data_IF_904796426287
#
_entry.id   IF_904796426287
#
_cell.length_a   1.000
_cell.length_b   1.000
_cell.length_c   1.000
_cell.angle_alpha   90.00
_cell.angle_beta   90.00
_cell.angle_gamma   90.00
#
_symmetry.space_group_name_H-M   'P 1'
#
loop_
_entity.id
_entity.type
_entity.pdbx_description
1 polymer ?
#
# COMPACT_ATOMS: atom_id res chain seq x y z
N UNK A 1 -1.96 -13.70 5.91
CA UNK A 1 -2.20 -12.61 4.99
C UNK A 1 -3.01 -11.67 6.03
N UNK A 2 -2.29 -10.64 6.16
CA UNK A 2 -2.54 -9.56 7.94
C UNK A 2 -1.89 -8.81 7.72
N UNK A 3 -3.10 -7.34 7.77
CA UNK A 3 -2.96 -6.40 7.68
C UNK A 3 -3.39 -5.88 8.74
N UNK A 4 -2.74 -4.68 9.44
CA UNK A 4 -2.95 -4.06 10.97
C UNK A 4 -3.86 -2.58 10.40
N UNK A 5 -4.43 -2.07 10.76
CA UNK A 5 -4.80 -0.89 10.48
C UNK A 5 -4.18 0.46 11.78
N UNK A 6 -3.75 1.08 11.21
CA UNK A 6 -3.04 2.57 11.86
C UNK A 6 -4.11 3.64 11.94
N UNK A 7 -4.85 3.83 13.26
CA UNK A 7 -5.87 5.30 13.08
C UNK A 7 -4.85 6.43 13.52
N UNK A 8 -3.57 6.14 13.84
CA UNK A 8 -2.85 7.92 13.26
C UNK A 8 -2.48 8.22 11.98
N UNK A 9 -2.66 9.27 11.83
CA UNK A 9 -2.51 10.59 11.19
C UNK A 9 -0.79 10.37 11.00
N UNK A 10 -0.22 9.91 9.70
CA UNK A 10 0.81 10.27 9.34
C UNK A 10 0.88 11.76 9.22
N UNK A 11 2.09 12.56 9.50
CA UNK A 11 1.94 14.02 8.84
C UNK A 11 3.37 13.98 8.37
N UNK A 12 2.98 14.51 7.44
CA UNK A 12 4.30 15.14 6.10
C UNK A 12 3.94 16.38 5.13
N UNK A 13 5.37 17.00 5.09
CA UNK A 13 4.98 17.77 4.37
C UNK A 13 3.78 17.60 2.75
N UNK A 14 3.22 18.78 2.29
CA UNK A 14 2.56 18.68 1.21
C UNK A 14 3.26 17.69 -0.05
N UNK A 15 2.03 16.83 -0.72
CA UNK A 15 2.70 15.77 -1.91
C UNK A 15 1.91 16.83 -3.22
N UNK A 16 2.77 17.10 -3.81
CA UNK A 16 1.93 17.53 -4.79
C UNK A 16 1.35 16.92 -5.54
N UNK A 17 0.35 18.08 -6.03
CA UNK A 17 -1.15 16.81 -6.55
C UNK A 17 -1.67 15.63 -6.01
N UNK A 18 -1.50 15.35 -5.11
CA UNK A 18 -2.10 14.08 -3.75
C UNK A 18 -2.38 14.86 -2.90
N UNK A 19 -3.40 14.45 -2.22
CA UNK A 19 -3.80 14.54 -0.77
C UNK A 19 -4.32 12.71 -0.43
N UNK A 20 -3.20 12.16 -0.01
CA UNK A 20 -3.65 10.68 0.63
C UNK A 20 -4.68 10.44 1.67
N UNK A 21 -5.73 9.71 1.67
CA UNK A 21 -6.59 10.10 2.60
C UNK A 21 -6.04 9.72 3.87
N UNK A 22 -6.39 9.73 5.29
CA UNK A 22 -6.11 9.44 6.48
C UNK A 22 -6.47 7.96 6.67
N UNK A 23 -5.16 7.17 7.61
CA UNK A 23 -5.88 6.02 8.04
C UNK A 23 -5.13 5.19 6.86
N UNK A 24 -4.34 4.44 7.31
CA UNK A 24 -3.36 2.65 6.60
C UNK A 24 -3.40 1.87 7.21
N UNK A 25 -3.07 0.86 6.60
CA UNK A 25 -3.03 -0.53 7.05
C UNK A 25 -1.54 -0.67 6.29
N UNK A 26 -0.66 -1.52 7.63
CA UNK A 26 0.38 -2.20 7.80
C UNK A 26 0.55 -3.63 7.11
N UNK A 27 1.48 -4.03 6.33
CA UNK A 27 1.67 -5.71 6.64
C UNK A 27 1.92 -5.74 7.71
N UNK A 28 1.94 -7.07 8.48
CA UNK A 28 2.50 -7.93 9.35
C UNK A 28 2.87 -9.43 8.47
N UNK A 29 3.99 -9.91 9.57
CA UNK A 29 4.50 -11.42 9.30
C UNK A 29 4.91 -11.42 7.61
N UNK A 30 4.09 -12.28 6.52
CA UNK A 30 4.69 -12.56 5.65
C UNK A 30 3.93 -10.99 4.41
N UNK A 31 3.51 -10.43 4.83
CA UNK A 31 3.04 -8.87 3.94
C UNK A 31 3.61 -7.69 4.84
N UNK A 32 4.69 -7.85 5.76
CA UNK A 32 5.70 -6.48 6.32
C UNK A 32 6.57 -5.97 5.15
N UNK A 33 6.30 -4.71 5.13
CA UNK A 33 7.16 -3.79 4.34
C UNK A 33 5.90 -4.00 3.42
N UNK A 34 4.63 -4.14 3.36
CA UNK A 34 3.72 -3.74 2.92
C UNK A 34 2.31 -2.51 3.15
N UNK A 35 2.05 -1.35 2.35
CA UNK A 35 0.80 -0.23 3.19
C UNK A 35 -0.08 -0.45 1.89
N UNK A 36 -1.52 -0.53 2.73
CA UNK A 36 -2.31 -0.61 1.92
C UNK A 36 -3.38 0.46 2.39
N UNK A 37 -3.99 1.36 0.91
CA UNK A 37 -4.50 2.62 1.49
C UNK A 37 -5.29 3.20 1.14
N UNK A 38 -6.70 4.13 0.90
CA UNK A 38 -7.19 4.50 0.00
C UNK A 38 -6.45 5.98 -1.09
N UNK A 39 -6.41 5.96 -1.54
CA UNK A 39 -5.54 6.99 -2.69
C UNK A 39 -6.41 8.38 -3.01
N UNK A 40 -8.05 7.98 -2.61
CA UNK A 40 -8.74 8.74 -3.53
C UNK A 40 -8.66 9.36 -4.54
N UNK A 41 -8.23 8.63 -5.38
CA UNK A 41 -7.98 9.22 -6.57
C UNK A 41 -8.32 7.72 -7.85
N UNK A 42 -8.94 7.99 -8.35
CA UNK A 42 -9.50 6.82 -9.80
C UNK A 42 -8.69 6.65 -10.77
N UNK A 43 -7.71 7.67 -10.53
CA UNK A 43 -6.74 7.30 -11.96
C UNK A 43 -5.83 6.64 -11.25
N UNK A 44 -5.52 6.40 -10.37
CA UNK A 44 -4.63 4.92 -9.61
C UNK A 44 -5.77 3.94 -8.95
N UNK A 45 -6.61 3.84 -8.86
CA UNK A 45 -8.15 3.01 -8.05
C UNK A 45 -7.90 3.76 -6.85
N UNK A 46 -9.12 3.68 -6.16
CA UNK A 46 -9.26 4.02 -4.97
C UNK A 46 -8.44 2.99 -4.03
N UNK A 47 -8.46 1.80 -3.93
CA UNK A 47 -7.63 1.17 -2.96
C UNK A 47 -6.79 0.40 -3.49
N UNK A 48 -5.46 0.68 -2.95
CA UNK A 48 -4.58 0.14 -3.08
C UNK A 48 -2.84 -0.45 -2.25
N UNK A 49 -2.31 -1.36 -2.45
CA UNK A 49 -0.99 -1.88 -1.66
C UNK A 49 0.28 -1.58 -2.39
N UNK A 50 1.30 -1.04 -1.58
CA UNK A 50 2.15 -0.59 -1.89
C UNK A 50 3.29 -1.35 -1.06
N UNK A 51 5.00 -1.18 -1.69
CA UNK A 51 6.07 -1.81 -1.05
C UNK A 51 6.39 -0.41 -0.30
N UNK A 52 6.17 -0.18 0.77
CA UNK A 52 6.91 1.05 2.10
C UNK A 52 6.46 2.35 0.96
N UNK A 53 5.43 2.35 0.59
CA UNK A 53 5.28 4.15 -0.39
C UNK A 53 4.45 4.08 -0.67
N UNK A 54 4.01 5.34 0.61
CA UNK A 54 2.85 5.95 1.19
C UNK A 54 2.66 7.36 -0.24
N UNK A 55 3.46 7.42 -0.95
CA UNK A 55 3.18 8.66 -1.91
C UNK A 55 4.02 7.95 -3.61
N UNK A 56 4.16 8.51 -4.65
CA UNK A 56 4.51 8.15 -5.51
C UNK A 56 6.12 8.63 -5.89
N UNK A 57 7.00 7.74 -6.71
CA UNK A 57 8.46 8.11 -6.90
C UNK A 57 7.71 8.89 -8.55
N UNK A 58 9.47 9.53 -8.74
CA UNK A 58 9.43 9.74 -10.00
C UNK A 58 10.73 9.76 -10.82
N UNK A 59 10.60 9.59 -12.44
CA UNK A 59 11.29 8.65 -13.31
C UNK A 59 11.69 9.89 -13.96
N UNK A 60 13.53 10.20 -13.86
CA UNK A 60 13.71 11.44 -14.67
C UNK A 60 14.76 10.79 -15.68
N UNK A 61 14.92 10.76 -16.53
CA UNK A 61 15.55 10.21 -18.12
C UNK A 61 16.41 8.67 -17.71
N UNK A 62 15.60 8.18 -17.14
CA UNK A 62 15.75 6.45 -16.84
C UNK A 62 15.96 6.12 -15.03
N UNK A 63 16.38 7.34 -14.22
CA UNK A 63 16.14 7.61 -12.95
C UNK A 63 15.68 7.56 -12.13
N UNK A 64 15.53 6.50 -11.23
CA UNK A 64 14.35 6.39 -10.28
C UNK A 64 14.42 7.68 -9.11
N UNK A 65 13.86 8.65 -8.72
CA UNK A 65 13.99 9.56 -7.91
C UNK A 65 13.09 9.04 -6.61
N UNK A 66 13.42 8.49 -5.26
CA UNK A 66 12.51 8.31 -4.78
C UNK A 66 12.18 9.39 -3.82
N UNK A 67 10.78 9.71 -3.16
CA UNK A 67 10.53 10.92 -1.98
C UNK A 67 11.00 10.70 -0.95
N UNK A 68 11.35 12.25 -0.35
CA UNK A 68 11.65 12.26 0.63
C UNK A 68 11.17 13.31 1.29
N UNK A 69 10.67 13.06 2.72
CA UNK A 69 9.55 13.61 3.40
C UNK A 69 9.89 14.72 4.51
N UNK A 70 10.88 15.36 3.98
CA UNK A 70 11.43 16.58 4.75
C UNK A 70 10.90 17.95 3.82
N UNK A 71 10.71 18.75 4.85
CA UNK A 71 9.65 20.24 3.98
C UNK A 71 10.92 20.74 3.72
N UNK A 72 10.85 20.79 2.35
CA UNK A 72 11.16 22.31 1.18
C UNK A 72 10.29 22.80 0.91
N UNK A 73 10.07 24.05 1.66
CA UNK A 73 9.22 25.12 0.99
C UNK A 73 7.53 24.66 1.07
N UNK A 74 7.36 23.78 1.62
CA UNK A 74 6.14 23.30 1.90
C UNK A 74 5.80 21.95 1.55
N UNK A 75 6.51 21.55 0.87
CA UNK A 75 6.50 20.45 -0.29
C UNK A 75 7.32 19.47 0.54
N UNK A 76 7.35 18.11 0.05
CA UNK A 76 8.02 16.99 0.14
C UNK A 76 9.06 16.87 -1.40
N UNK A 77 10.54 16.37 -1.85
CA UNK A 77 11.27 16.50 -2.45
C UNK A 77 11.31 15.24 -2.72
N UNK A 78 12.12 14.89 -4.31
CA UNK A 78 12.63 13.51 -4.96
C UNK A 78 14.15 13.33 -5.00
N UNK A 79 14.86 12.74 -4.71
CA UNK A 79 16.09 12.12 -5.05
C UNK A 79 16.85 11.16 -5.43
N UNK A 80 17.73 11.00 -6.21
CA UNK A 80 18.59 10.60 -6.52
C UNK A 80 20.20 10.57 -6.58
N UNK A 81 20.91 10.04 -5.90
CA UNK A 81 22.25 10.40 -5.76
C UNK A 81 22.43 11.84 -5.24
N UNK A 82 23.10 12.27 -5.64
CA UNK A 82 23.23 13.84 -5.79
C UNK A 82 21.98 15.14 -6.25
N UNK A 83 21.51 14.59 -6.86
CA UNK A 83 20.26 15.18 -7.73
C UNK A 83 19.19 15.53 -6.84
N UNK A 84 18.05 16.44 -6.64
CA UNK A 84 17.24 16.62 -6.14
C UNK A 84 16.29 16.99 -6.78
N UNK A 85 15.08 16.89 -6.94
CA UNK A 85 13.99 17.59 -7.61
C UNK A 85 12.71 18.20 -6.42
N UNK A 86 12.81 19.75 -6.39
CA UNK A 86 12.00 20.12 -4.85
C UNK A 86 11.92 21.16 -5.58
N UNK A 87 11.00 22.11 -4.47
CA UNK A 87 10.28 23.76 -5.02
C UNK A 87 11.53 24.58 -4.57
N UNK A 88 11.73 25.03 -5.43
CA UNK A 88 12.29 26.70 -5.26
C UNK A 88 11.14 27.71 -5.37
N UNK A 89 11.21 28.64 -4.32
CA UNK A 89 10.46 29.81 -3.92
C UNK A 89 10.52 31.07 -5.13
N UNK A 90 12.04 30.83 -6.30
CA UNK A 90 12.02 31.77 -7.42
C UNK A 90 11.63 30.98 -8.62
N UNK A 91 11.81 29.82 -8.77
CA UNK A 91 11.77 29.12 -10.14
C UNK A 91 10.44 28.06 -9.82
N UNK A 92 9.89 28.18 -8.91
CA UNK A 92 9.14 26.93 -8.65
C UNK A 92 9.81 25.61 -8.63
N UNK A 93 8.91 24.62 -9.09
CA UNK A 93 9.82 22.91 -9.28
C UNK A 93 11.13 23.02 -10.17
N UNK A 94 12.15 22.38 -9.16
CA UNK A 94 13.73 22.10 -10.14
C UNK A 94 14.69 21.16 -9.99
N UNK A 95 14.74 20.51 -10.90
CA UNK A 95 16.16 19.45 -10.94
C UNK A 95 17.47 20.22 -10.77
N UNK A 96 18.30 20.24 -9.65
CA UNK A 96 19.72 20.43 -9.11
C UNK A 96 20.15 19.60 -8.94
N UNK A 97 21.55 19.86 -8.39
CA UNK A 97 22.28 18.82 -8.09
C UNK A 97 23.31 19.56 -6.62
N UNK A 98 22.17 19.93 -6.00
CA UNK A 98 22.42 21.01 -4.49
C UNK A 98 21.27 20.36 -3.56
N UNK A 99 22.14 20.82 -2.56
CA UNK A 99 20.98 20.35 -1.36
C UNK A 99 19.40 21.14 -1.63
N UNK A 100 18.47 20.56 -1.34
CA UNK A 100 16.91 20.70 -1.37
C UNK A 100 16.94 22.47 -0.67
N UNK A 101 16.38 23.10 -1.24
CA UNK A 101 15.95 24.64 -0.20
C UNK A 101 17.32 25.91 -1.02
N UNK A 102 17.88 25.28 -1.50
CA UNK A 102 19.10 26.21 -2.32
C UNK A 102 17.87 27.01 -3.25
N UNK A 103 18.27 28.05 -3.58
CA UNK A 103 18.06 29.10 -4.69
C UNK A 103 18.83 29.36 -6.08
N UNK A 104 18.57 28.55 -7.22
CA UNK A 104 19.36 29.03 -8.07
C UNK A 104 19.74 30.28 -8.86
N UNK A 105 20.98 30.59 -9.00
CA UNK A 105 21.17 31.51 -9.61
C UNK A 105 21.25 31.59 -11.20
N UNK A 106 20.57 32.34 -11.78
CA UNK A 106 20.39 32.79 -13.12
C UNK A 106 20.62 34.42 -13.18
N UNK A 107 21.54 34.52 -14.27
CA UNK A 107 21.24 35.64 -15.11
C UNK A 107 21.59 35.63 -16.63
N UNK A 108 21.07 36.63 -17.13
CA UNK A 108 21.58 36.90 -18.88
C UNK A 108 22.29 37.65 -18.77
N UNK A 109 23.47 37.55 -19.67
CA UNK A 109 24.58 38.36 -20.06
C UNK A 109 24.02 39.15 -21.33
N UNK A 110 23.64 40.03 -21.65
CA UNK A 110 23.62 40.74 -23.51
C UNK A 110 24.47 40.49 -23.90
N UNK A 111 26.12 40.92 -23.49
CA UNK A 111 26.96 40.95 -24.47
C UNK A 111 27.66 39.73 -24.47
N UNK A 112 27.60 38.52 -23.76
CA UNK A 112 28.14 37.48 -24.29
C UNK A 112 26.89 36.99 -25.23
N UNK A 113 25.54 36.80 -24.90
CA UNK A 113 24.08 36.63 -25.37
C UNK A 113 23.88 34.92 -25.06
N UNK A 114 24.53 34.91 -23.16
CA UNK A 114 24.80 33.82 -22.90
C UNK A 114 24.18 33.97 -21.32
N UNK A 115 23.35 32.75 -20.89
CA UNK A 115 23.27 32.27 -19.21
C UNK A 115 23.72 32.44 -18.56
N UNK A 116 24.31 32.86 -17.58
CA UNK A 116 25.37 32.33 -16.58
C UNK A 116 25.21 32.10 -14.70
N UNK A 117 25.70 31.75 -14.01
CA UNK A 117 25.24 31.18 -13.00
C UNK A 117 25.54 29.42 -12.57
N UNK A 118 23.93 28.79 -12.07
CA UNK A 118 23.63 27.40 -12.17
C UNK A 118 23.24 26.97 -13.48
N UNK A 119 23.38 25.36 -12.97
CA UNK A 119 22.85 24.69 -14.17
C UNK A 119 22.01 24.05 -13.82
N UNK A 120 20.32 24.48 -14.09
CA UNK A 120 19.24 23.29 -13.35
C UNK A 120 18.60 23.24 -14.93
N UNK A 121 17.61 22.51 -14.14
CA UNK A 121 16.15 22.08 -15.01
C UNK A 121 14.75 22.59 -14.36
N UNK A 122 14.15 23.40 -14.84
CA UNK A 122 12.78 23.83 -13.89
C UNK A 122 11.37 23.45 -14.71
N UNK A 123 10.53 22.68 -14.08
CA UNK A 123 9.11 22.29 -14.73
C UNK A 123 8.20 21.75 -13.75
N UNK A 124 7.17 21.74 -13.93
CA UNK A 124 6.13 21.04 -12.95
C UNK A 124 5.96 19.47 -12.82
N UNK A 125 5.71 19.12 -11.58
CA UNK A 125 5.40 17.10 -11.69
C UNK A 125 4.39 16.66 -12.28
N UNK A 126 4.72 15.65 -12.59
CA UNK A 126 3.13 15.24 -13.84
C UNK A 126 2.23 15.13 -12.93
N UNK A 127 0.86 15.00 -13.71
CA UNK A 127 -0.64 14.48 -13.41
C UNK A 127 0.00 13.12 -12.28
N UNK A 128 -1.17 13.12 -11.70
CA UNK A 128 -1.18 11.80 -10.53
C UNK A 128 -1.76 10.58 -10.83
N UNK A 129 -1.52 10.13 -12.22
CA UNK A 129 -2.07 8.93 -12.80
C UNK A 129 -1.21 8.40 -13.75
N UNK A 130 -0.81 6.69 -13.74
CA UNK A 130 0.17 6.20 -14.22
C UNK A 130 0.24 6.46 -16.06
N UNK A 131 1.19 5.88 -16.44
CA UNK A 131 2.06 6.76 -17.82
C UNK A 131 2.10 8.55 -18.15
N UNK A 132 1.80 9.07 -17.04
CA UNK A 132 1.34 10.64 -17.36
C UNK A 132 3.33 10.85 -17.37
N UNK A 133 3.54 12.30 -17.52
CA UNK A 133 4.90 12.67 -17.56
C UNK A 133 4.69 14.45 -17.97
N UNK A 134 5.61 15.25 -17.22
CA UNK A 134 5.68 16.47 -18.06
C UNK A 134 7.40 16.90 -18.38
N UNK A 135 7.40 17.92 -18.80
CA UNK A 135 8.94 18.64 -19.45
C UNK A 135 9.87 19.11 -18.22
N UNK A 136 10.91 18.96 -18.27
CA UNK A 136 11.69 20.17 -17.55
C UNK A 136 12.17 20.79 -18.53
N UNK A 137 12.61 22.06 -18.14
CA UNK A 137 12.83 23.08 -19.36
C UNK A 137 14.32 23.34 -18.99
N UNK A 138 15.33 23.82 -20.04
CA UNK A 138 16.90 23.83 -19.12
C UNK A 138 16.47 25.19 -18.86
N UNK A 139 17.24 25.58 -17.40
CA UNK A 139 17.75 27.00 -17.24
C UNK A 139 19.21 27.66 -16.98
N UNK A 140 19.39 28.78 -16.08
CA UNK A 140 21.03 28.77 -16.08
C UNK A 140 21.54 28.38 -17.27
N UNK A 141 23.00 27.85 -17.23
CA UNK A 141 24.23 27.90 -18.06
C UNK A 141 23.29 26.32 -18.80
N UNK A 142 22.73 25.37 -18.80
CA UNK A 142 21.89 25.00 -19.52
C UNK A 142 21.06 25.33 -20.50
N UNK A 143 20.68 26.45 -20.77
CA UNK A 143 20.20 27.22 -21.79
C UNK A 143 21.18 27.24 -22.65
N UNK A 144 22.29 27.66 -22.45
CA UNK A 144 23.33 27.94 -23.56
C UNK A 144 23.68 26.89 -24.96
N UNK A 145 23.22 27.06 -25.94
CA UNK A 145 23.33 25.78 -26.95
C UNK A 145 22.24 25.21 -27.19
N UNK A 146 21.33 25.59 -26.56
CA UNK A 146 19.78 25.51 -27.31
C UNK A 146 18.72 23.99 -26.06
N UNK A 147 19.62 23.56 -24.97
CA UNK A 147 19.85 22.63 -24.21
C UNK A 147 18.33 22.09 -24.47
N UNK A 148 18.51 20.66 -24.32
CA UNK A 148 17.22 19.79 -24.66
C UNK A 148 16.27 19.22 -22.94
N UNK A 149 15.05 19.39 -23.23
CA UNK A 149 14.30 19.35 -22.15
C UNK A 149 14.58 17.93 -21.60
N UNK A 150 14.70 17.43 -20.16
CA UNK A 150 14.23 16.18 -19.49
C UNK A 150 12.95 15.63 -19.25
N UNK A 151 12.71 14.94 -19.31
CA UNK A 151 10.95 13.87 -19.07
C UNK A 151 11.44 13.51 -17.79
N UNK A 152 10.12 14.17 -17.25
CA UNK A 152 9.66 13.55 -15.87
C UNK A 152 8.28 12.86 -15.91
N UNK A 153 8.46 11.71 -15.22
CA UNK A 153 7.70 10.66 -15.62
C UNK A 153 6.91 10.55 -13.85
N UNK A 154 5.55 9.92 -13.85
CA UNK A 154 4.82 9.19 -13.11
C UNK A 154 5.48 8.15 -12.44
N UNK A 155 6.15 7.52 -11.38
CA UNK A 155 6.31 6.27 -11.27
C UNK A 155 5.80 5.82 -9.73
N UNK A 156 4.78 4.79 -9.90
CA UNK A 156 3.61 4.32 -8.68
C UNK A 156 3.51 2.81 -8.88
N UNK A 157 4.46 2.33 -8.68
CA UNK A 157 4.83 0.76 -8.77
C UNK A 157 3.36 0.35 -6.87
N UNK A 158 2.05 -0.21 -7.62
CA UNK A 158 1.59 -0.40 -6.64
C UNK A 158 0.41 -2.12 -7.06
N UNK A 159 -0.25 -2.57 -6.47
CA UNK A 159 -1.40 -3.62 -6.34
C UNK A 159 -2.97 -2.44 -6.39
N UNK A 160 -3.55 -2.87 -6.95
CA UNK A 160 -5.03 -2.17 -7.24
C UNK A 160 -5.89 -3.06 -7.15
N UNK A 161 -7.32 -2.30 -5.86
CA UNK A 161 -8.31 -3.79 -5.80
C UNK A 161 -9.28 -3.79 -7.20
N UNK A 162 -9.27 -4.86 -7.45
CA UNK A 162 -9.93 -5.48 -8.43
C UNK A 162 -11.50 -4.92 -8.57
N UNK A 163 -12.17 -4.87 -7.29
CA UNK A 163 -13.47 -4.51 -7.01
C UNK A 163 -13.75 -3.34 -6.49
N UNK A 164 -12.77 -2.48 -6.40
CA UNK A 164 -13.07 -1.28 -6.23
C UNK A 164 -13.63 -1.37 -4.27
N UNK A 165 -12.67 -2.17 -3.86
CA UNK A 165 -13.43 -2.52 -2.09
C UNK A 165 -11.61 -2.81 -1.69
N UNK A 166 -12.16 -2.57 -0.03
CA UNK A 166 -10.83 -2.14 0.22
C UNK A 166 -10.40 -3.54 0.73
N UNK A 167 -11.25 -4.62 1.26
CA UNK A 167 -11.14 -6.30 1.30
C UNK A 167 -11.12 -6.96 -0.37
N UNK A 168 -10.04 -7.66 -0.31
CA UNK A 168 -9.95 -8.42 -1.52
C UNK A 168 -9.08 -8.95 -2.19
N UNK A 169 -9.31 -9.15 -3.35
CA UNK A 169 -8.58 -9.29 -4.54
C UNK A 169 -7.42 -8.06 -4.86
N UNK A 170 -6.46 -7.80 -5.00
CA UNK A 170 -5.44 -7.01 -5.98
C UNK A 170 -4.45 -7.32 -6.76
N UNK A 171 -4.75 -6.59 -7.92
CA UNK A 171 -3.63 -6.89 -9.11
C UNK A 171 -2.85 -6.14 -9.53
N UNK A 172 -1.90 -6.31 -9.69
CA UNK A 172 -0.61 -5.43 -10.12
C UNK A 172 -0.57 -4.36 -11.61
N UNK A 173 0.15 -3.13 -10.72
CA UNK A 173 0.18 -1.95 -11.77
C UNK A 173 1.43 -1.46 -11.53
N UNK A 174 2.08 -0.55 -12.37
CA UNK A 174 3.20 0.05 -12.11
C UNK A 174 4.48 -0.63 -12.28
N UNK A 175 4.56 -1.77 -12.94
CA UNK A 175 5.59 -2.92 -12.64
C UNK A 175 5.62 -4.03 -11.71
N UNK A 176 5.17 -3.91 -10.85
CA UNK A 176 4.82 -4.84 -9.96
C UNK A 176 4.52 -5.98 -10.28
N UNK A 177 4.50 -7.12 -9.83
CA UNK A 177 4.00 -9.02 -10.11
C UNK A 177 3.27 -9.58 -9.30
N UNK A 178 2.40 -10.43 -9.73
CA UNK A 178 1.60 -11.11 -8.69
C UNK A 178 0.43 -10.49 -8.44
N UNK A 179 -0.04 -11.42 -8.18
CA UNK A 179 -1.29 -10.55 -7.40
C UNK A 179 -1.59 -10.60 -5.94
N UNK A 180 -1.98 -9.71 -5.53
CA UNK A 180 -2.55 -9.28 -3.84
C UNK A 180 -3.50 -9.73 -3.12
N UNK A 181 -3.78 -9.71 -1.85
CA UNK A 181 -4.87 -9.90 -0.89
C UNK A 181 -4.84 -9.28 0.42
N UNK A 182 -5.98 -8.21 0.62
CA UNK A 182 -6.42 -7.56 1.86
C UNK A 182 -7.43 -7.96 2.38
N UNK A 183 -7.26 -8.72 3.86
CA UNK A 183 -8.25 -8.68 4.37
C UNK A 183 -8.00 -10.39 5.11
N UNK A 184 -9.00 -10.78 5.97
CA UNK A 184 -9.18 -12.22 6.82
C UNK A 184 -9.39 -12.87 6.10
N UNK A 185 -9.20 -14.08 5.30
CA UNK A 185 -10.37 -15.03 4.38
C UNK A 185 -11.07 -15.43 5.75
N UNK A 186 -12.80 -15.21 4.88
CA UNK A 186 -14.02 -15.46 5.68
C UNK A 186 -14.46 -16.93 4.77
N UNK A 187 -15.02 -17.64 5.46
CA UNK A 187 -16.08 -18.56 5.19
C UNK A 187 -17.40 -18.46 5.46
N UNK A 188 -18.69 -18.81 4.72
CA UNK A 188 -20.04 -18.95 5.33
C UNK A 188 -20.32 -20.45 5.29
N UNK A 189 -21.35 -21.03 6.01
CA UNK A 189 -21.79 -22.36 5.89
C UNK A 189 -23.39 -22.16 4.99
N UNK A 190 -23.58 -23.60 5.06
CA UNK A 190 -25.16 -23.27 4.59
C UNK A 190 -25.89 -22.76 5.40
N UNK A 191 -25.95 -22.72 6.89
CA UNK A 191 -26.39 -21.56 7.60
C UNK A 191 -26.30 -20.38 7.51
N UNK A 192 -25.61 -19.91 6.55
CA UNK A 192 -25.01 -18.20 6.99
C UNK A 192 -24.74 -17.86 8.30
N UNK A 193 -23.54 -18.91 8.92
CA UNK A 193 -23.24 -18.06 9.67
C UNK A 193 -21.40 -17.88 9.09
N UNK A 194 -20.66 -16.84 9.71
CA UNK A 194 -19.49 -16.59 8.93
C UNK A 194 -18.13 -17.13 10.03
N UNK A 195 -16.92 -17.64 9.14
CA UNK A 195 -16.03 -18.08 9.92
C UNK A 195 -15.14 -17.29 9.58
N UNK A 196 -14.24 -16.46 10.32
CA UNK A 196 -12.72 -15.52 10.03
C UNK A 196 -11.64 -15.99 10.51
N UNK A 197 -11.14 -16.43 9.76
CA UNK A 197 -9.53 -17.20 9.89
C UNK A 197 -8.95 -15.83 11.03
N UNK A 198 -8.42 -16.28 11.87
CA UNK A 198 -7.19 -15.44 13.09
C UNK A 198 -6.17 -14.87 11.96
N UNK A 199 -5.68 -14.19 12.69
CA UNK A 199 -4.71 -13.41 12.36
C UNK A 199 -3.07 -14.01 12.47
N UNK A 200 -3.52 -14.62 13.47
CA UNK A 200 -1.87 -15.53 13.83
C UNK A 200 -2.40 -16.77 14.57
N UNK A 201 -1.45 -18.16 14.41
CA UNK A 201 -0.97 -18.94 14.54
C UNK A 201 -1.04 -19.17 15.91
N UNK A 202 -2.34 -20.08 16.56
CA UNK A 202 -1.83 -20.63 17.79
C UNK A 202 -1.53 -22.05 17.95
N UNK A 203 -0.32 -22.55 18.69
CA UNK A 203 0.07 -23.72 18.44
C UNK A 203 0.14 -24.30 16.89
N UNK A 204 0.67 -23.60 16.20
CA UNK A 204 1.15 -24.11 14.60
C UNK A 204 -0.53 -23.75 13.74
N UNK A 205 -1.38 -23.85 14.24
CA UNK A 205 -3.21 -23.43 13.81
C UNK A 205 -3.61 -22.54 13.80
N UNK A 206 -3.84 -21.98 12.69
CA UNK A 206 -5.15 -20.88 12.82
C UNK A 206 -6.19 -21.64 13.00
N UNK A 207 -7.25 -20.68 13.82
CA UNK A 207 -8.53 -20.61 14.15
C UNK A 207 -9.48 -20.15 13.20
N UNK A 208 -10.85 -20.45 13.14
CA UNK A 208 -11.91 -19.71 11.99
C UNK A 208 -13.31 -19.33 12.71
N UNK A 209 -12.96 -18.51 13.51
CA UNK A 209 -14.12 -18.45 14.57
C UNK A 209 -14.44 -19.54 15.66
N UNK A 210 -15.48 -19.59 15.57
CA UNK A 210 -15.72 -20.89 16.22
C UNK A 210 -15.29 -22.16 16.02
N UNK A 211 -14.24 -22.44 14.92
CA UNK A 211 -13.73 -23.36 14.30
C UNK A 211 -12.53 -23.54 14.94
N UNK A 212 -12.11 -24.75 15.26
CA UNK A 212 -10.19 -24.65 16.05
C UNK A 212 -9.98 -25.83 15.74
N UNK A 213 -8.66 -26.35 16.19
CA UNK A 213 -7.96 -27.76 16.04
C UNK A 213 -7.87 -28.16 17.82
N UNK A 214 -8.19 -29.47 17.61
CA UNK A 214 -8.46 -29.90 18.92
C UNK A 214 -8.02 -31.70 18.60
N UNK A 215 -7.01 -32.02 19.49
CA UNK A 215 -6.86 -33.74 19.75
C UNK A 215 -6.46 -33.67 17.95
N UNK A 216 -6.18 -33.41 17.41
CA UNK A 216 -5.93 -33.57 16.00
C UNK A 216 -7.25 -33.76 15.10
N UNK A 217 -8.05 -32.93 14.97
CA UNK A 217 -9.35 -32.78 14.67
C UNK A 217 -9.93 -31.70 14.33
N UNK A 218 -10.42 -30.51 12.88
CA UNK A 218 -11.14 -29.81 13.16
C UNK A 218 -12.56 -29.42 14.24
N UNK A 219 -12.61 -28.99 15.01
CA UNK A 219 -13.56 -29.01 15.37
C UNK A 219 -14.49 -27.68 15.64
N UNK A 220 -16.23 -27.85 15.06
CA UNK A 220 -16.89 -26.60 15.57
C UNK A 220 -17.91 -27.04 16.70
N UNK A 221 -17.86 -25.86 17.08
CA UNK A 221 -18.57 -26.20 18.93
C UNK A 221 -18.01 -26.85 19.60
N UNK A 222 -18.19 -27.86 21.05
CA UNK A 222 -17.44 -28.10 21.92
C UNK A 222 -17.15 -29.60 21.98
N UNK A 223 -16.29 -30.16 22.06
CA UNK A 223 -16.22 -31.90 21.81
C UNK A 223 -17.24 -32.22 23.16
N UNK A 224 -17.79 -33.33 22.77
CA UNK A 224 -18.73 -34.61 23.45
C UNK A 224 -20.27 -33.11 23.99
N UNK A 225 -20.26 -32.10 23.44
CA UNK A 225 -21.38 -31.78 23.89
C UNK A 225 -22.90 -32.22 23.87
N UNK A 226 -23.86 -32.32 24.71
CA UNK A 226 -24.94 -32.81 24.57
C UNK A 226 -25.84 -32.33 23.42
N UNK A 227 -25.53 -31.07 22.95
CA UNK A 227 -25.93 -30.59 21.37
C UNK A 227 -25.59 -31.35 20.25
N UNK A 228 -24.69 -31.76 20.44
CA UNK A 228 -23.61 -32.23 19.31
C UNK A 228 -22.48 -31.13 19.00
N UNK A 229 -21.24 -31.35 18.11
CA UNK A 229 -20.60 -30.54 17.41
C UNK A 229 -20.48 -31.52 16.03
N UNK A 230 -19.30 -30.37 15.63
CA UNK A 230 -19.17 -31.00 14.37
C UNK A 230 -17.50 -31.02 14.07
N UNK A 231 -17.11 -32.35 13.34
CA UNK A 231 -16.06 -32.35 12.85
C UNK A 231 -15.55 -32.05 11.19
N UNK A 232 -14.42 -32.01 10.77
CA UNK A 232 -14.01 -31.39 9.98
C UNK A 232 -12.39 -31.42 9.25
N UNK A 233 -12.17 -30.87 7.92
CA UNK A 233 -10.68 -30.45 8.00
C UNK A 233 -10.67 -29.30 8.06
N UNK A 234 -9.45 -28.49 7.86
CA UNK A 234 -9.04 -26.93 7.56
C UNK A 234 -9.73 -26.36 6.98
N UNK A 235 -10.48 -25.31 7.09
CA UNK A 235 -11.65 -24.68 5.73
C UNK A 235 -10.12 -24.12 4.46
N UNK A 236 -10.75 -24.17 3.39
CA UNK A 236 -9.87 -24.08 2.32
C UNK A 236 -10.86 -23.30 1.33
N UNK A 237 -10.05 -22.45 0.51
CA UNK A 237 -10.48 -21.27 -0.22
C UNK A 237 -10.84 -21.89 -1.79
N UNK A 238 -10.23 -23.00 -2.07
CA UNK A 238 -10.05 -23.62 -3.74
C UNK A 238 -11.10 -24.59 -3.62
N UNK A 239 -11.83 -24.99 -2.81
CA UNK A 239 -12.86 -25.88 -2.49
C UNK A 239 -13.89 -25.85 -1.23
N UNK A 240 -15.06 -26.66 -1.09
CA UNK A 240 -15.67 -26.76 0.34
C UNK A 240 -15.05 -27.71 0.78
N UNK A 241 -15.61 -27.40 2.04
CA UNK A 241 -15.50 -28.40 3.54
C UNK A 241 -16.12 -28.89 4.36
N UNK A 242 -16.80 -29.98 3.98
CA UNK A 242 -17.63 -30.10 5.27
C UNK A 242 -17.74 -30.59 6.45
N UNK A 243 -18.26 -30.33 7.29
CA UNK A 243 -17.77 -30.26 9.07
C UNK A 243 -19.08 -31.20 9.39
N UNK A 244 -18.92 -33.10 9.71
CA UNK A 244 -19.93 -33.50 9.79
C UNK A 244 -20.46 -33.35 11.29
N UNK A 245 -21.86 -33.38 11.08
CA UNK A 245 -22.40 -33.18 12.41
C UNK A 245 -22.22 -34.91 13.35
N UNK A 246 -21.62 -34.53 14.71
CA UNK A 246 -21.09 -35.73 15.43
C UNK A 246 -21.60 -35.59 17.15
N UNK A 247 -22.68 -36.91 17.96
CA UNK A 247 -22.55 -36.92 18.77
C UNK A 247 -22.15 -37.85 19.67
N UNK A 248 -22.68 -37.74 20.98
CA UNK A 248 -21.77 -38.60 22.20
C UNK A 248 -23.07 -40.00 21.93
N UNK A 249 -22.12 -41.16 21.96
CA UNK A 249 -22.92 -42.45 21.81
C UNK A 249 -23.87 -42.34 22.35
N UNK A 250 -24.78 -43.16 22.15
CA UNK A 250 -26.18 -43.28 22.31
C UNK A 250 -27.09 -42.16 22.51
N UNK A 251 -26.36 -41.07 22.37
CA UNK A 251 -27.22 -39.78 22.19
C UNK A 251 -28.45 -39.71 21.05
N UNK A 252 -29.78 -39.50 21.21
CA UNK A 252 -30.82 -38.79 20.11
C UNK A 252 -31.00 -38.03 19.06
N UNK A 253 -29.62 -37.31 19.44
CA UNK A 253 -29.73 -35.54 19.05
C UNK A 253 -29.96 -36.36 17.61
N UNK A 254 -29.79 -35.31 16.27
CA UNK A 254 -29.76 -35.41 14.80
C UNK A 254 -29.18 -33.60 14.86
N UNK A 255 -28.63 -33.67 13.78
CA UNK A 255 -28.53 -32.86 13.26
C UNK A 255 -27.62 -33.11 11.91
N UNK A 256 -27.60 -31.35 11.23
CA UNK A 256 -27.55 -31.30 9.70
C UNK A 256 -25.87 -31.06 9.68
N UNK A 257 -24.66 -32.21 8.58
CA UNK A 257 -23.47 -31.44 8.30
C UNK A 257 -23.38 -29.75 8.17
N UNK A 258 -22.63 -29.25 7.71
CA UNK A 258 -22.06 -27.91 7.94
C UNK A 258 -21.32 -27.61 6.21
N UNK A 259 -21.29 -27.12 5.12
CA UNK A 259 -20.37 -27.10 4.31
C UNK A 259 -20.13 -25.51 4.31
N UNK A 260 -18.89 -25.58 4.41
CA UNK A 260 -18.33 -24.13 4.60
C UNK A 260 -17.68 -23.91 2.77
N UNK A 261 -17.96 -22.90 2.90
CA UNK A 261 -17.25 -22.15 1.42
C UNK A 261 -16.58 -21.15 1.65
N UNK A 262 -15.62 -20.42 0.60
CA UNK A 262 -14.81 -19.33 1.01
C UNK A 262 -15.93 -18.28 0.26
N UNK A 263 -15.97 -17.20 1.40
CA UNK A 263 -16.93 -16.30 1.07
C UNK A 263 -16.08 -15.12 0.78
N UNK A 264 -15.41 -14.22 1.25
CA UNK A 264 -14.82 -12.96 0.86
C UNK A 264 -13.78 -13.11 1.71
N UNK A 265 -12.58 -12.04 1.70
CA UNK A 265 -11.87 -11.42 2.79
C UNK A 265 -12.49 -10.33 3.15
N UNK A 266 -12.05 -9.96 4.28
CA UNK A 266 -13.29 -9.14 5.53
C UNK A 266 -11.94 -8.76 6.49
N UNK A 267 -12.28 -7.67 7.37
CA UNK A 267 -11.80 -7.29 8.44
C UNK A 267 -11.71 -8.10 9.87
N UNK A 268 -10.90 -8.51 10.45
CA UNK A 268 -10.94 -9.28 11.66
C UNK A 268 -11.21 -8.41 12.81
N UNK A 269 -11.23 -8.86 13.90
CA UNK A 269 -11.56 -8.31 15.52
C UNK A 269 -10.52 -7.91 16.04
N UNK A 270 -9.32 -8.86 15.65
CA UNK A 270 -7.92 -8.87 16.31
C UNK A 270 -7.32 -7.78 16.42
N UNK A 271 -6.71 -7.04 17.54
CA UNK A 271 -5.96 -6.10 17.87
C UNK A 271 -4.53 -5.93 18.14
N UNK A 272 -3.23 -5.36 17.68
CA UNK A 272 -1.79 -5.07 18.34
C UNK A 272 -1.52 -3.99 18.37
N UNK A 273 -0.52 -4.21 19.07
CA UNK A 273 0.13 -2.69 19.39
C UNK A 273 0.80 -2.41 17.87
N UNK A 274 0.92 -1.29 17.25
CA UNK A 274 1.47 -0.72 16.54
C UNK A 274 2.51 0.81 16.51
N UNK A 275 3.80 0.33 16.31
CA UNK A 275 4.67 1.07 15.93
C UNK A 275 4.86 1.99 14.80
N UNK A 276 4.56 3.12 14.41
CA UNK A 276 4.80 4.01 13.41
C UNK A 276 6.20 4.80 14.12
N UNK A 277 7.12 4.43 12.94
CA UNK A 277 8.39 5.55 13.55
C UNK A 277 7.84 6.89 13.20
N UNK A 278 8.36 8.06 13.94
CA UNK A 278 7.90 9.56 13.08
C UNK A 278 9.04 9.55 12.21
N UNK A 279 8.67 9.95 11.45
CA UNK A 279 9.77 9.83 9.76
C UNK A 279 10.34 11.49 10.45
N UNK A 280 11.67 11.08 10.25
CA UNK A 280 12.54 12.04 11.55
C UNK A 280 12.53 13.34 11.49
N UNK A 281 11.20 14.47 12.04
CA UNK A 281 11.28 15.82 11.52
C UNK A 281 12.13 16.49 12.98
N UNK A 282 13.41 16.11 12.65
CA UNK A 282 14.55 16.58 13.51
C UNK A 282 16.00 17.25 12.44
N UNK A 283 15.97 18.23 12.00
CA UNK A 283 16.78 18.86 12.34
C UNK A 283 17.00 20.45 11.46
#
# INVERSE_FOLDING_TARGET
MSFQYIPTQLRSPTIPNWNPQKGFWRGIGTDAGLLAFNTNNSNLGYYVITQNLWTYRLKIDNLVYSPVFNDVNGFIYWQYGSSCYYYSRNYGWILHNRFPGYEPRENYNSETKQYEGDAFYAGYPPSVRDGTYSYLQPRGTNRNGGGANKMLYFDFPHWQSVNRMQFGKYEPRGGVSGDKYFGLPCWRDNQSNYYVRSLEKKNGDFSYGGIRRENGKWILGDLNSPSGWWEGEEPKKEKPVTFQFCKVEDSKITGSSRTLLFYDYVQGDETAPAYLGEVAIWR
#
